data_IF_006627368082
#
_entry.id   IF_006627368082
#
_cell.length_a   1.000
_cell.length_b   1.000
_cell.length_c   1.000
_cell.angle_alpha   90.00
_cell.angle_beta   90.00
_cell.angle_gamma   90.00
#
_symmetry.space_group_name_H-M   'P 1'
#
loop_
_entity.id
_entity.type
_entity.pdbx_description
1 polymer ?
#
# COMPACT_ATOMS: atom_id res chain seq x y z
N UNK A 1 22.59 -4.21 -22.58
CA UNK A 1 22.45 -2.70 -21.90
C UNK A 1 21.57 -2.34 -23.52
N UNK A 2 20.50 -1.64 -23.20
CA UNK A 2 19.93 -1.21 -24.94
C UNK A 2 20.09 0.85 -24.48
N UNK A 3 21.07 1.34 -25.45
CA UNK A 3 20.92 2.84 -25.19
C UNK A 3 19.79 3.30 -25.92
N UNK A 4 19.28 4.41 -25.58
CA UNK A 4 18.29 5.05 -26.09
C UNK A 4 18.96 6.69 -26.19
N UNK A 5 18.11 7.53 -27.16
CA UNK A 5 18.92 8.75 -27.46
C UNK A 5 17.25 9.68 -26.28
N UNK A 6 17.99 10.10 -25.83
CA UNK A 6 16.83 11.62 -25.31
C UNK A 6 15.93 12.41 -26.48
N UNK A 7 14.97 12.61 -26.11
CA UNK A 7 14.04 13.23 -27.14
C UNK A 7 13.98 14.93 -26.41
N UNK A 8 13.86 16.07 -26.72
CA UNK A 8 13.47 17.13 -26.18
C UNK A 8 12.15 17.87 -26.45
N UNK A 9 11.25 17.86 -25.49
CA UNK A 9 10.03 18.10 -25.66
C UNK A 9 9.44 19.62 -25.34
N UNK A 10 9.02 20.42 -25.69
CA UNK A 10 8.73 21.75 -25.09
C UNK A 10 9.40 22.65 -24.44
N UNK A 11 10.96 22.64 -24.80
CA UNK A 11 11.28 23.32 -24.26
C UNK A 11 11.79 23.24 -22.75
N UNK A 12 11.23 22.62 -22.27
CA UNK A 12 11.18 22.48 -20.69
C UNK A 12 11.58 21.05 -20.45
N UNK A 13 11.36 19.85 -21.01
CA UNK A 13 11.16 18.64 -20.85
C UNK A 13 11.95 17.56 -21.40
N UNK A 14 12.39 16.92 -20.92
CA UNK A 14 13.42 15.18 -21.58
C UNK A 14 12.68 13.97 -21.54
N UNK A 15 12.76 13.54 -22.51
CA UNK A 15 12.29 12.14 -22.78
C UNK A 15 12.61 11.36 -23.33
N UNK A 16 12.81 10.15 -23.24
CA UNK A 16 13.24 8.71 -22.99
C UNK A 16 12.24 7.51 -23.53
N UNK A 17 12.03 6.92 -24.50
CA UNK A 17 11.62 5.76 -24.99
C UNK A 17 11.96 4.49 -23.98
N UNK A 18 11.31 3.56 -23.27
CA UNK A 18 10.83 2.69 -22.66
C UNK A 18 11.03 1.71 -23.50
N UNK A 19 12.07 0.17 -23.12
CA UNK A 19 12.07 -0.72 -24.11
C UNK A 19 10.54 -1.33 -24.05
N UNK A 20 10.16 -1.83 -25.52
CA UNK A 20 9.03 -2.51 -25.55
C UNK A 20 8.66 -3.41 -25.07
N UNK A 21 9.62 -4.38 -24.95
CA UNK A 21 9.22 -5.85 -24.35
C UNK A 21 9.37 -5.42 -22.64
N UNK A 22 9.89 -4.81 -22.38
CA UNK A 22 9.93 -4.17 -20.51
C UNK A 22 8.95 -3.96 -20.63
N UNK A 23 8.27 -2.69 -21.54
CA UNK A 23 6.85 -1.87 -21.07
C UNK A 23 6.24 -2.92 -21.25
N UNK A 24 5.76 -3.83 -22.26
CA UNK A 24 4.90 -4.77 -21.96
C UNK A 24 4.47 -5.68 -20.88
N UNK A 25 6.21 -6.50 -20.70
CA UNK A 25 6.08 -7.37 -19.67
C UNK A 25 5.42 -6.80 -18.64
N UNK A 26 5.58 -5.44 -18.02
CA UNK A 26 4.91 -4.75 -16.92
C UNK A 26 3.33 -4.70 -16.86
N UNK A 27 2.97 -4.61 -18.24
CA UNK A 27 1.52 -4.01 -18.48
C UNK A 27 1.16 -3.04 -18.49
N UNK A 28 2.33 -2.07 -19.15
CA UNK A 28 2.03 -0.64 -19.41
C UNK A 28 1.48 -0.26 -20.82
N UNK A 29 0.62 0.41 -20.34
CA UNK A 29 -0.38 1.39 -21.50
C UNK A 29 -0.06 2.39 -21.96
N UNK A 30 -0.33 3.15 -23.47
CA UNK A 30 -0.53 3.99 -23.77
C UNK A 30 -1.20 5.05 -22.37
N UNK A 31 -0.68 5.85 -21.86
CA UNK A 31 -1.00 7.10 -20.37
C UNK A 31 -0.63 6.48 -19.34
N UNK A 32 -0.53 5.42 -19.20
CA UNK A 32 -0.09 4.97 -17.76
C UNK A 32 1.02 5.48 -17.39
N UNK A 33 0.96 6.28 -16.12
CA UNK A 33 1.77 6.98 -15.44
C UNK A 33 3.14 6.08 -14.79
N UNK A 34 4.22 6.17 -14.76
CA UNK A 34 4.99 5.27 -14.29
C UNK A 34 6.19 6.15 -13.23
N UNK A 35 6.47 5.65 -12.21
CA UNK A 35 6.98 6.48 -11.20
C UNK A 35 8.72 6.99 -11.77
N UNK A 36 9.07 7.69 -11.31
CA UNK A 36 10.12 8.31 -11.42
C UNK A 36 11.15 8.26 -10.25
N UNK A 37 12.48 7.64 -9.53
CA UNK A 37 12.68 8.80 -8.67
C UNK A 37 14.47 8.26 -8.87
N UNK A 38 15.11 9.79 -9.00
CA UNK A 38 16.06 10.38 -8.52
C UNK A 38 17.22 9.63 -7.58
N UNK A 39 18.27 8.46 -7.69
CA UNK A 39 19.05 7.96 -6.80
C UNK A 39 20.25 9.02 -6.58
N UNK A 40 21.02 8.93 -5.36
CA UNK A 40 22.08 9.71 -5.37
C UNK A 40 23.25 9.48 -5.92
N UNK A 41 23.66 8.50 -6.92
CA UNK A 41 24.46 7.70 -7.84
C UNK A 41 23.90 7.96 -9.03
N UNK A 42 23.30 9.32 -9.63
CA UNK A 42 22.73 9.43 -10.65
C UNK A 42 22.01 8.56 -11.41
N UNK A 43 21.61 7.31 -10.89
CA UNK A 43 20.32 6.65 -11.85
C UNK A 43 19.25 7.09 -11.48
N UNK A 44 18.29 6.72 -12.81
CA UNK A 44 17.15 6.88 -12.56
C UNK A 44 16.23 5.10 -12.33
N UNK A 45 15.82 5.67 -11.28
CA UNK A 45 14.80 4.09 -11.01
C UNK A 45 12.97 4.32 -11.52
N UNK A 46 13.16 3.78 -12.56
CA UNK A 46 11.80 3.51 -13.66
C UNK A 46 10.54 2.39 -13.12
N UNK A 47 9.44 2.73 -11.74
CA UNK A 47 8.49 1.82 -11.74
C UNK A 47 7.24 1.73 -11.88
N UNK A 48 6.63 0.55 -12.41
CA UNK A 48 5.33 0.40 -13.22
C UNK A 48 4.61 0.64 -12.31
N UNK A 49 3.18 1.47 -12.80
CA UNK A 49 2.06 1.94 -11.96
C UNK A 49 2.49 1.83 -10.43
N UNK A 50 2.82 3.07 -10.21
CA UNK A 50 1.78 3.93 -8.69
C UNK A 50 -0.06 3.47 -8.61
N UNK A 51 -0.45 2.36 -9.12
CA UNK A 51 -1.78 2.51 -8.47
C UNK A 51 -2.02 2.56 -6.90
N UNK A 52 -2.84 3.18 -6.63
CA UNK A 52 -3.40 3.58 -5.25
C UNK A 52 -3.89 1.76 -4.59
N UNK A 53 -4.53 1.06 -6.02
CA UNK A 53 -4.96 -0.03 -5.57
C UNK A 53 -4.14 -1.33 -5.43
N UNK A 54 -2.44 -0.98 -6.10
CA UNK A 54 -1.32 -1.63 -5.62
C UNK A 54 -0.76 -1.42 -4.16
N UNK A 55 -0.97 0.21 -4.09
CA UNK A 55 -0.51 0.49 -2.59
C UNK A 55 -1.74 -0.06 -1.47
N UNK A 56 -2.86 -0.44 -2.10
CA UNK A 56 -3.59 -0.27 -0.64
C UNK A 56 -3.85 -2.32 -0.69
N UNK A 57 -3.54 -2.86 0.52
CA UNK A 57 -3.89 -4.29 0.96
C UNK A 57 -4.63 -4.04 2.07
N UNK A 58 -5.81 -3.91 1.52
CA UNK A 58 -6.51 -4.43 2.69
C UNK A 58 -7.09 -6.01 2.97
N UNK A 59 -7.20 -5.70 4.49
CA UNK A 59 -7.47 -6.85 5.50
C UNK A 59 -8.85 -6.39 5.80
N UNK A 60 -9.61 -7.27 6.03
CA UNK A 60 -11.41 -7.48 6.86
C UNK A 60 -11.09 -8.40 8.16
N UNK A 61 -11.42 -8.17 9.06
CA UNK A 61 -11.25 -8.99 10.19
C UNK A 61 -12.58 -9.16 10.61
N UNK A 62 -13.87 -10.19 10.71
CA UNK A 62 -15.09 -10.39 11.50
C UNK A 62 -14.43 -10.94 12.49
N UNK A 63 -15.23 -9.66 14.06
CA UNK A 63 -14.45 -9.42 15.47
C UNK A 63 -15.43 -10.44 16.04
N UNK A 64 -16.63 -10.83 15.46
CA UNK A 64 -17.76 -11.33 16.09
C UNK A 64 -18.00 -12.85 17.01
N UNK A 65 -17.02 -13.52 16.61
CA UNK A 65 -16.68 -14.55 17.45
C UNK A 65 -15.35 -14.27 18.21
N UNK A 66 -14.43 -13.39 18.26
CA UNK A 66 -13.12 -13.30 19.02
C UNK A 66 -13.74 -13.08 20.56
N UNK A 67 -13.61 -14.21 21.40
CA UNK A 67 -13.54 -14.25 22.59
C UNK A 67 -12.16 -13.06 23.44
N UNK A 68 -11.52 -13.60 23.04
CA UNK A 68 -9.89 -13.67 23.82
C UNK A 68 -9.32 -12.34 23.06
N UNK A 69 -9.39 -11.35 23.50
CA UNK A 69 -8.37 -9.81 23.02
C UNK A 69 -7.14 -10.20 22.33
N UNK A 70 -6.24 -11.09 22.65
CA UNK A 70 -5.00 -11.67 22.46
C UNK A 70 -5.07 -12.21 21.30
N UNK A 71 -6.28 -12.87 20.70
CA UNK A 71 -6.11 -13.39 19.58
C UNK A 71 -6.70 -12.49 18.13
N UNK A 72 -7.21 -11.30 18.88
CA UNK A 72 -7.38 -10.32 17.46
C UNK A 72 -6.06 -9.69 17.25
N UNK A 73 -4.93 -9.34 18.58
CA UNK A 73 -4.17 -9.05 18.62
C UNK A 73 -2.94 -9.20 17.80
N UNK A 74 -2.50 -10.59 17.40
CA UNK A 74 -2.02 -11.58 16.91
C UNK A 74 -2.50 -11.52 15.67
N UNK A 75 -3.57 -11.34 15.23
CA UNK A 75 -4.29 -11.66 13.92
C UNK A 75 -4.14 -9.83 13.14
N UNK A 76 -3.90 -9.34 13.77
CA UNK A 76 -3.58 -7.58 13.89
C UNK A 76 -2.27 -7.56 13.38
N UNK A 77 -1.35 -8.17 14.32
CA UNK A 77 0.40 -8.01 13.86
C UNK A 77 0.55 -9.15 12.57
N UNK A 78 -0.25 -9.96 12.46
CA UNK A 78 -0.28 -10.78 10.90
C UNK A 78 -0.13 -10.34 9.96
N UNK A 79 -1.27 -9.41 9.87
CA UNK A 79 -1.78 -8.59 8.69
C UNK A 79 -0.66 -7.29 8.49
N UNK A 80 -0.15 -6.41 9.59
CA UNK A 80 0.98 -5.61 9.24
C UNK A 80 2.11 -6.10 9.08
N UNK A 81 2.87 -7.62 9.52
CA UNK A 81 3.94 -8.14 9.09
C UNK A 81 4.10 -8.47 7.62
N UNK A 82 2.79 -8.88 6.89
CA UNK A 82 2.44 -9.41 5.62
C UNK A 82 2.12 -8.26 5.06
N UNK A 83 2.29 -6.94 5.44
CA UNK A 83 1.90 -5.81 4.27
C UNK A 83 1.08 -4.78 4.35
N UNK A 84 -0.17 -5.10 5.01
CA UNK A 84 -1.13 -4.78 4.91
C UNK A 84 -1.76 -3.15 4.93
N UNK A 85 -1.86 -2.28 4.66
CA UNK A 85 -1.88 -1.13 4.86
C UNK A 85 -3.63 -0.86 4.94
N UNK A 86 -4.46 -1.10 5.03
CA UNK A 86 -5.78 -0.88 5.50
C UNK A 86 -6.44 -1.88 6.11
N UNK A 87 -6.77 -2.22 7.36
CA UNK A 87 -6.92 -3.21 8.45
C UNK A 87 -8.50 -2.73 8.76
N UNK A 88 -9.56 -3.48 8.28
CA UNK A 88 -10.70 -3.05 8.85
C UNK A 88 -11.41 -4.25 9.83
N UNK A 89 -11.42 -3.59 10.64
CA UNK A 89 -12.12 -4.56 12.14
C UNK A 89 -13.72 -4.60 11.70
N UNK A 90 -14.20 -5.28 11.69
CA UNK A 90 -15.66 -5.29 12.12
C UNK A 90 -16.59 -6.16 12.76
N UNK A 91 -17.28 -5.99 13.58
CA UNK A 91 -18.17 -7.13 14.10
C UNK A 91 -19.90 -6.66 13.59
N UNK A 92 -20.54 -8.12 13.95
CA UNK A 92 -22.02 -8.34 13.56
C UNK A 92 -22.77 -7.71 14.63
N UNK A 93 -22.14 -7.71 16.08
CA UNK A 93 -22.99 -7.24 17.41
C UNK A 93 -21.79 -6.26 17.93
N UNK A 94 -22.45 -5.29 18.54
CA UNK A 94 -21.73 -4.37 19.21
C UNK A 94 -20.15 -4.75 19.83
N UNK A 95 -19.25 -4.35 19.37
CA UNK A 95 -17.68 -4.47 19.52
C UNK A 95 -17.65 -4.20 20.94
N UNK A 96 -17.08 -5.46 21.69
CA UNK A 96 -16.21 -5.25 23.26
C UNK A 96 -15.90 -4.55 23.69
N UNK A 97 -15.71 -3.49 24.54
CA UNK A 97 -14.81 -2.84 24.85
C UNK A 97 -13.23 -2.89 25.27
N UNK A 98 -13.44 -4.21 25.71
CA UNK A 98 -12.06 -5.11 25.29
C UNK A 98 -11.03 -4.99 23.88
N UNK A 99 -12.11 -5.41 22.99
CA UNK A 99 -11.68 -5.47 21.70
C UNK A 99 -11.29 -4.31 21.51
N UNK A 100 -12.08 -3.12 21.70
CA UNK A 100 -11.87 -2.10 20.61
C UNK A 100 -10.31 -1.08 21.71
N UNK A 101 -10.39 -1.79 22.80
CA UNK A 101 -9.16 -1.48 24.03
C UNK A 101 -8.11 -2.22 22.91
N UNK A 102 -7.48 -2.96 22.72
CA UNK A 102 -6.79 -3.95 22.37
C UNK A 102 -7.03 -2.98 20.56
N UNK A 103 -7.57 -3.11 19.83
CA UNK A 103 -7.11 -2.16 17.96
C UNK A 103 -6.59 -0.96 18.75
N UNK A 104 -6.91 -0.52 19.71
CA UNK A 104 -6.05 1.01 19.89
C UNK A 104 -5.17 0.48 20.84
N UNK A 105 -4.70 -0.33 21.79
CA UNK A 105 -3.27 -0.77 21.95
C UNK A 105 -2.15 -1.14 20.90
N UNK A 106 -3.06 -1.93 19.80
CA UNK A 106 -2.51 -2.44 18.65
C UNK A 106 -1.86 -1.02 17.87
N UNK A 107 -2.27 0.26 17.92
CA UNK A 107 -2.24 1.33 16.65
C UNK A 107 -1.31 1.68 17.48
N UNK A 108 -0.95 1.71 18.83
CA UNK A 108 0.19 2.60 19.70
C UNK A 108 1.38 2.06 19.57
N UNK A 109 1.17 0.69 18.88
CA UNK A 109 2.65 -0.02 18.93
C UNK A 109 3.28 -0.57 18.00
N UNK A 110 2.16 0.44 17.29
CA UNK A 110 3.13 0.13 15.48
C UNK A 110 3.28 1.26 14.53
N UNK A 111 4.66 1.64 14.08
CA UNK A 111 4.70 2.96 13.52
C UNK A 111 3.75 2.93 12.12
N UNK A 112 3.67 4.04 11.89
CA UNK A 112 2.75 4.35 10.64
C UNK A 112 1.43 4.51 10.99
N UNK A 113 0.61 3.67 11.79
CA UNK A 113 -0.47 3.40 11.81
C UNK A 113 -1.24 3.95 12.81
N UNK A 114 -2.62 4.42 11.77
CA UNK A 114 -3.74 5.71 12.62
C UNK A 114 -5.07 5.12 12.48
N UNK A 115 -6.02 5.63 13.22
CA UNK A 115 -7.41 5.06 13.03
C UNK A 115 -8.18 5.62 12.01
N UNK A 116 -8.36 5.70 11.11
CA UNK A 116 -9.40 6.61 9.77
C UNK A 116 -10.53 6.92 10.11
N UNK A 117 -11.01 5.78 10.87
CA UNK A 117 -12.65 5.81 10.78
C UNK A 117 -13.25 5.08 12.18
N UNK A 118 -13.72 5.20 12.48
CA UNK A 118 -14.37 4.51 13.90
C UNK A 118 -16.54 4.75 13.97
N UNK A 119 -16.83 3.48 13.73
CA UNK A 119 -18.23 3.75 13.68
C UNK A 119 -18.68 2.78 14.68
N UNK A 120 -20.02 3.03 15.29
CA UNK A 120 -21.04 2.08 15.79
C UNK A 120 -21.78 1.28 15.07
N UNK A 121 -22.25 0.16 14.61
CA UNK A 121 -22.75 -0.42 14.77
C UNK A 121 -23.89 -0.42 15.28
#
# INVERSE_FOLDING_TARGET
MEIRKIQMTGGASFIVSLPKGWAKSQGIKKNDSVGIIARNDGSLLLMPKISSEQMQREKEFDVSSIEKPIYLFRMLVGAYIEGYNVIVVKSRKRMSPSLSKMVRKFVRGMIGLEIIEETSN
#
